data_IF_573435234703
#
_entry.id   IF_573435234703
#
_cell.length_a   1.000
_cell.length_b   1.000
_cell.length_c   1.000
_cell.angle_alpha   90.00
_cell.angle_beta   90.00
_cell.angle_gamma   90.00
#
_symmetry.space_group_name_H-M   'P 1'
#
loop_
_entity.id
_entity.type
_entity.pdbx_description
1 polymer ?
#
# COMPACT_ATOMS: atom_id res chain seq x y z
N UNK A 1 7.68 23.06 4.46
CA UNK A 1 6.81 23.23 2.49
C UNK A 1 7.65 22.65 1.75
N UNK A 2 7.85 21.40 1.34
CA UNK A 2 7.76 20.48 0.93
C UNK A 2 7.45 20.23 -0.28
N UNK A 3 8.16 19.71 -1.35
CA UNK A 3 7.85 19.58 -2.55
C UNK A 3 8.95 18.39 -2.91
N UNK A 4 8.36 17.19 -3.77
CA UNK A 4 9.54 16.26 -4.62
C UNK A 4 9.21 15.57 -5.51
N UNK A 5 9.62 15.68 -6.40
CA UNK A 5 9.79 14.65 -7.39
C UNK A 5 10.48 13.63 -7.51
N UNK A 6 10.00 12.42 -7.68
CA UNK A 6 10.58 11.12 -7.87
C UNK A 6 10.31 10.32 -8.72
N UNK A 7 11.76 10.04 -9.79
CA UNK A 7 10.93 8.94 -10.79
C UNK A 7 12.24 7.82 -11.03
N UNK A 8 12.11 7.06 -11.05
CA UNK A 8 12.91 5.72 -11.28
C UNK A 8 11.60 4.50 -10.81
N UNK A 9 12.76 3.50 -10.23
CA UNK A 9 12.05 2.24 -9.65
C UNK A 9 11.42 2.47 -7.82
N UNK A 10 10.27 2.22 -7.32
CA UNK A 10 9.61 2.95 -6.32
C UNK A 10 8.31 2.22 -5.93
N UNK A 11 8.29 2.21 -4.76
CA UNK A 11 6.77 2.10 -4.46
C UNK A 11 6.03 2.81 -4.29
N UNK A 12 4.82 3.16 -5.27
CA UNK A 12 3.45 3.95 -4.66
C UNK A 12 3.25 4.09 -3.62
N UNK A 13 3.09 5.63 -3.09
CA UNK A 13 2.76 5.55 -1.84
C UNK A 13 1.09 5.58 -1.89
N UNK A 14 0.51 4.38 -1.40
CA UNK A 14 -0.70 4.02 -1.18
C UNK A 14 -1.14 4.04 0.47
N UNK A 15 -0.63 3.02 1.13
CA UNK A 15 -1.07 3.20 2.77
C UNK A 15 -0.12 3.56 3.71
N UNK A 16 -0.37 3.51 5.00
CA UNK A 16 0.35 4.06 5.97
C UNK A 16 1.71 2.44 6.10
N UNK A 17 1.04 1.67 6.25
CA UNK A 17 2.26 0.45 6.64
C UNK A 17 3.03 0.29 5.29
N UNK A 18 3.15 0.57 4.10
CA UNK A 18 3.69 0.43 3.08
C UNK A 18 4.40 1.69 2.90
N UNK A 19 4.55 2.68 3.39
CA UNK A 19 4.69 3.89 3.87
C UNK A 19 6.12 4.15 4.53
N UNK A 20 6.23 3.47 5.71
CA UNK A 20 7.15 3.42 6.48
C UNK A 20 7.99 2.39 6.06
N UNK A 21 9.81 3.16 6.71
CA UNK A 21 10.64 1.97 6.77
C UNK A 21 10.62 0.65 7.15
N UNK A 22 11.30 0.05 6.83
CA UNK A 22 11.35 -1.68 7.57
C UNK A 22 12.37 -1.36 8.96
N UNK A 23 12.72 -0.09 8.96
CA UNK A 23 13.60 -0.10 10.23
C UNK A 23 12.67 0.40 11.33
N UNK A 24 11.62 0.77 10.89
CA UNK A 24 10.42 1.65 12.03
C UNK A 24 9.36 0.97 11.84
N UNK A 25 9.27 -0.51 11.59
CA UNK A 25 8.25 -1.36 12.13
C UNK A 25 7.93 -1.99 13.22
N UNK A 26 7.05 -1.42 13.86
CA UNK A 26 6.45 -1.77 15.28
C UNK A 26 6.85 -3.69 15.66
N UNK A 27 6.64 -3.82 15.00
CA UNK A 27 7.03 -5.53 15.04
C UNK A 27 7.41 -5.85 13.80
N UNK A 28 8.29 -7.61 13.60
CA UNK A 28 9.39 -8.08 12.52
C UNK A 28 8.85 -7.79 11.14
N UNK A 29 7.53 -7.76 10.77
CA UNK A 29 7.15 -7.86 9.44
C UNK A 29 5.88 -6.64 9.46
N UNK A 30 5.45 -6.30 8.25
CA UNK A 30 4.07 -5.40 8.38
C UNK A 30 3.16 -6.30 8.32
N UNK A 31 1.45 -5.57 8.47
CA UNK A 31 0.50 -6.48 8.10
C UNK A 31 0.34 -6.97 7.46
N UNK A 32 0.03 -8.36 7.06
CA UNK A 32 -0.23 -9.06 6.53
C UNK A 32 -1.55 -8.88 5.41
N UNK A 33 -2.37 -7.77 5.58
CA UNK A 33 -3.43 -7.42 4.99
C UNK A 33 -2.36 -6.19 4.34
N UNK A 34 -1.65 -5.76 5.01
CA UNK A 34 -1.34 -4.66 4.16
C UNK A 34 -0.24 -5.38 2.75
N UNK A 35 0.25 -6.62 3.03
CA UNK A 35 0.94 -7.06 1.79
C UNK A 35 0.14 -7.54 0.77
N UNK A 36 -1.29 -7.90 1.04
CA UNK A 36 -1.86 -8.80 -0.23
C UNK A 36 -2.51 -7.11 -0.83
N UNK A 37 -2.31 -6.16 -0.53
CA UNK A 37 -3.03 -4.74 -0.91
C UNK A 37 -1.59 -4.25 -1.53
N UNK A 38 -0.58 -4.48 -1.76
CA UNK A 38 0.85 -4.23 -1.47
C UNK A 38 0.77 -4.25 -3.94
N UNK A 39 1.05 -3.12 -4.11
CA UNK A 39 1.33 -2.47 -5.15
C UNK A 39 2.43 -3.17 -6.11
N UNK A 40 3.61 -3.45 -4.99
CA UNK A 40 4.86 -3.68 -5.14
C UNK A 40 5.89 -2.39 -5.61
N UNK A 41 6.93 -2.38 -6.12
CA UNK A 41 7.82 -1.81 -6.78
C UNK A 41 7.65 -1.42 -8.25
N UNK A 42 7.48 -0.33 -8.63
CA UNK A 42 7.36 -0.30 -10.17
C UNK A 42 8.21 0.98 -10.48
N UNK A 43 8.45 1.00 -11.98
CA UNK A 43 8.58 1.76 -12.58
C UNK A 43 7.65 2.99 -12.74
N UNK A 44 8.09 4.54 -12.55
CA UNK A 44 7.32 5.30 -12.72
C UNK A 44 7.69 6.64 -12.05
N UNK A 45 6.82 7.60 -11.44
CA UNK A 45 6.75 9.12 -11.67
C UNK A 45 5.88 9.46 -10.19
N UNK A 46 6.55 10.32 -9.00
CA UNK A 46 5.93 10.59 -7.74
C UNK A 46 5.64 11.86 -7.47
N UNK A 47 4.68 12.14 -7.37
CA UNK A 47 5.04 13.73 -6.72
C UNK A 47 4.46 13.69 -5.43
N UNK A 48 5.44 14.49 -4.13
CA UNK A 48 4.85 14.43 -2.90
C UNK A 48 5.05 16.09 -2.61
N UNK A 49 3.35 16.56 -2.00
CA UNK A 49 3.49 17.93 -1.21
C UNK A 49 3.48 17.50 -0.15
N UNK A 50 4.03 18.38 1.25
CA UNK A 50 3.75 18.72 2.54
C UNK A 50 3.97 19.83 3.12
N UNK A 51 3.09 20.17 3.49
CA UNK A 51 2.94 21.88 4.33
C UNK A 51 2.31 21.39 6.00
N UNK A 52 3.26 21.71 6.59
CA UNK A 52 2.89 21.92 7.95
C UNK A 52 1.56 20.53 8.43
N UNK A 53 0.73 20.49 8.64
CA UNK A 53 0.11 19.54 9.15
C UNK A 53 -0.64 18.32 7.85
N UNK A 54 -0.45 18.62 6.74
CA UNK A 54 -1.09 18.36 5.25
C UNK A 54 0.25 17.18 4.77
N UNK A 55 -0.26 15.93 4.10
CA UNK A 55 0.57 15.85 3.23
C UNK A 55 -0.38 15.08 1.81
N UNK A 56 0.28 15.15 0.77
CA UNK A 56 -0.09 14.89 -0.31
C UNK A 56 0.63 13.96 -0.68
N UNK A 57 0.38 13.30 -1.79
CA UNK A 57 1.04 12.25 -2.89
C UNK A 57 0.71 11.75 -3.62
N UNK A 58 0.80 11.48 -5.06
CA UNK A 58 0.39 11.36 -6.13
C UNK A 58 1.47 10.44 -6.85
N UNK A 59 1.46 9.40 -7.43
CA UNK A 59 1.84 8.55 -8.18
C UNK A 59 1.60 7.61 -9.45
N UNK A 60 2.16 7.63 -11.10
CA UNK A 60 1.47 7.07 -11.76
C UNK A 60 2.88 6.10 -12.03
N UNK A 61 2.78 4.46 -12.01
CA UNK A 61 3.24 3.53 -12.64
C UNK A 61 3.31 2.88 -13.77
N UNK A 62 4.47 1.95 -14.41
CA UNK A 62 4.37 0.97 -15.13
C UNK A 62 3.61 -0.41 -14.39
N UNK A 63 2.72 -1.68 -15.26
CA UNK A 63 2.19 -2.40 -14.88
C UNK A 63 3.53 -3.71 -14.00
N UNK A 64 4.24 -3.68 -15.07
CA UNK A 64 5.02 -5.02 -14.44
C UNK A 64 6.47 -4.60 -14.01
N UNK A 65 6.65 -3.47 -13.57
CA UNK A 65 8.11 -2.82 -12.66
C UNK A 65 9.11 -3.07 -13.94
N UNK A 66 10.06 -3.66 -13.82
CA UNK A 66 11.72 -3.78 -14.35
C UNK A 66 11.37 -5.51 -15.40
N UNK A 67 10.48 -5.75 -15.58
CA UNK A 67 10.33 -7.26 -16.05
C UNK A 67 9.74 -7.06 -17.51
N UNK A 68 11.03 -7.18 -18.21
CA UNK A 68 10.26 -6.94 -19.93
C UNK A 68 9.90 -8.31 -20.63
N UNK A 69 8.76 -9.03 -20.64
CA UNK A 69 8.38 -9.87 -21.31
C UNK A 69 7.67 -9.68 -23.07
N UNK A 70 8.05 -10.71 -23.78
CA UNK A 70 7.84 -10.78 -25.06
C UNK A 70 6.07 -11.08 -24.92
N UNK A 71 5.85 -10.36 -25.71
CA UNK A 71 3.99 -10.51 -25.72
C UNK A 71 3.06 -9.80 -24.58
N UNK A 72 3.65 -8.87 -24.14
CA UNK A 72 2.84 -8.48 -23.03
C UNK A 72 2.84 -6.71 -23.24
N UNK A 73 1.30 -6.22 -23.26
CA UNK A 73 0.85 -5.34 -23.27
C UNK A 73 0.81 -4.80 -21.61
N UNK A 74 1.89 -3.88 -21.66
CA UNK A 74 2.18 -3.18 -19.94
C UNK A 74 0.72 -2.85 -19.49
N UNK A 75 0.31 -2.86 -18.31
CA UNK A 75 -1.12 -1.29 -17.72
C UNK A 75 -0.22 -0.46 -17.05
N UNK A 76 -1.39 0.26 -16.58
CA UNK A 76 -0.78 1.20 -15.50
C UNK A 76 -1.51 1.28 -14.63
N UNK A 77 -0.50 2.01 -13.52
CA UNK A 77 -0.82 1.77 -11.77
C UNK A 77 -1.19 3.51 -11.50
N UNK A 78 -1.62 3.68 -10.88
CA UNK A 78 -1.77 4.84 -10.59
C UNK A 78 -2.22 5.45 -8.84
N UNK A 79 -1.26 5.87 -7.98
CA UNK A 79 -1.45 5.95 -6.49
C UNK A 79 -2.37 7.33 -5.89
N UNK A 80 -3.31 7.41 -5.09
CA UNK A 80 -3.04 9.01 -4.59
C UNK A 80 -3.00 8.74 -3.13
N UNK A 81 -2.69 9.77 -2.10
CA UNK A 81 -2.19 9.36 -0.75
C UNK A 81 -2.69 11.13 -0.02
N UNK A 82 -3.84 11.36 1.25
CA UNK A 82 -3.69 12.16 1.78
C UNK A 82 -3.62 11.92 3.28
N UNK A 83 -2.63 12.98 4.05
CA UNK A 83 -3.10 12.75 5.38
C UNK A 83 -3.22 14.10 6.07
N UNK A 84 -3.87 13.97 7.10
CA UNK A 84 -3.98 15.06 8.00
C UNK A 84 -3.40 14.93 9.03
N UNK A 85 -2.65 15.70 10.13
CA UNK A 85 -2.18 15.74 11.15
C UNK A 85 -2.63 16.90 11.79
N UNK A 86 -4.24 16.89 12.48
CA UNK A 86 -4.84 18.00 13.29
C UNK A 86 -3.85 18.11 14.76
N UNK A 87 -3.50 17.32 15.09
CA UNK A 87 -2.59 17.15 16.32
C UNK A 87 -1.15 16.77 16.44
N UNK A 88 -0.19 17.79 16.21
CA UNK A 88 1.39 17.19 16.17
C UNK A 88 2.15 18.46 17.01
N UNK A 89 2.56 17.93 18.45
CA UNK A 89 3.01 18.65 19.13
C UNK A 89 3.96 17.79 19.64
N UNK A 90 4.89 18.12 20.77
CA UNK A 90 5.86 16.87 21.78
C UNK A 90 5.24 15.94 22.01
N UNK A 91 3.90 16.04 22.67
CA UNK A 91 3.65 14.79 23.40
C UNK A 91 2.20 14.02 22.50
N UNK A 92 1.69 14.53 21.37
CA UNK A 92 0.78 14.08 21.05
C UNK A 92 0.73 14.51 19.45
N UNK A 93 0.19 13.13 18.87
CA UNK A 93 0.54 13.45 17.68
C UNK A 93 -1.29 12.53 17.45
N UNK A 94 -2.14 12.67 16.23
CA UNK A 94 -3.50 12.19 15.80
C UNK A 94 -2.78 13.01 14.62
N UNK A 95 -2.55 11.51 13.31
CA UNK A 95 -2.85 11.38 12.11
C UNK A 95 -3.88 10.22 12.00
N UNK A 96 -4.61 11.13 10.63
CA UNK A 96 -5.48 10.77 9.52
C UNK A 96 -5.24 10.74 8.31
N UNK A 97 -5.41 9.78 7.61
CA UNK A 97 -5.12 9.28 6.31
C UNK A 97 -6.07 8.67 5.16
N UNK A 98 -5.83 8.96 4.09
CA UNK A 98 -6.49 8.15 3.39
C UNK A 98 -6.13 7.77 1.83
N UNK A 99 -6.19 6.98 1.04
CA UNK A 99 -5.20 6.73 -0.42
C UNK A 99 -6.29 6.07 -1.25
N UNK A 100 -5.93 5.93 -2.55
CA UNK A 100 -6.86 5.39 -3.52
C UNK A 100 -5.43 4.54 -4.25
N UNK A 101 -5.50 3.56 -5.07
CA UNK A 101 -4.95 2.85 -6.16
C UNK A 101 -5.85 2.44 -7.15
N UNK A 102 -5.64 3.12 -8.65
CA UNK A 102 -6.20 2.17 -9.61
C UNK A 102 -5.06 1.41 -10.23
N UNK A 103 -5.02 0.44 -10.91
CA UNK A 103 -4.70 -0.68 -11.29
C UNK A 103 -5.32 -0.97 -12.93
N UNK A 104 -4.54 -1.07 -13.93
CA UNK A 104 -5.07 -1.87 -15.17
C UNK A 104 -3.93 -2.99 -15.38
N UNK A 105 -4.42 -3.98 -15.23
CA UNK A 105 -3.12 -5.11 -15.12
C UNK A 105 -2.54 -5.62 -16.66
N UNK A 106 -1.27 -6.24 -16.54
CA UNK A 106 -0.86 -6.26 -18.17
C UNK A 106 -1.61 -7.16 -18.69
N UNK A 107 -1.76 -7.39 -19.90
CA UNK A 107 -2.10 -8.08 -21.12
C UNK A 107 -1.41 -8.93 -22.19
N UNK A 108 -1.80 -10.31 -22.22
CA UNK A 108 -0.83 -10.99 -23.20
C UNK A 108 -1.49 -10.25 -24.60
N UNK A 109 -0.12 -10.09 -25.14
CA UNK A 109 -1.17 -9.80 -26.63
C UNK A 109 -1.82 -11.10 -27.64
N UNK A 110 -0.94 -12.08 -27.63
CA UNK A 110 -1.89 -13.68 -28.05
C UNK A 110 -3.41 -13.79 -27.73
N UNK A 111 -2.95 -14.20 -26.28
CA UNK A 111 -4.21 -14.61 -25.86
C UNK A 111 -5.57 -13.68 -25.53
N UNK A 112 -4.95 -12.09 -24.88
CA UNK A 112 -5.64 -11.03 -24.76
C UNK A 112 -6.18 -11.12 -23.26
N UNK A 113 -5.64 -12.14 -22.89
CA UNK A 113 -6.33 -12.85 -21.64
C UNK A 113 -5.31 -11.31 -20.44
N UNK A 114 -5.52 -11.35 -18.89
CA UNK A 114 -5.41 -10.16 -18.23
C UNK A 114 -5.63 -10.87 -16.64
N UNK A 115 -4.85 -11.05 -16.03
CA UNK A 115 -4.59 -11.78 -14.25
C UNK A 115 -3.90 -10.88 -13.70
N UNK A 116 -4.68 -10.49 -12.11
CA UNK A 116 -4.47 -10.38 -10.91
C UNK A 116 -3.92 -11.30 -9.89
N UNK A 117 -2.69 -10.77 -9.40
CA UNK A 117 -1.99 -12.28 -8.42
C UNK A 117 -2.13 -11.09 -7.13
N UNK A 118 -2.58 -11.63 -6.14
CA UNK A 118 -2.60 -11.50 -4.85
C UNK A 118 -2.17 -12.45 -4.16
N UNK A 119 -0.81 -12.49 -3.41
CA UNK A 119 0.06 -12.89 -2.24
C UNK A 119 0.22 -12.19 -0.90
N UNK A 120 0.12 -13.14 0.05
CA UNK A 120 0.44 -12.73 1.40
C UNK A 120 1.58 -13.77 1.95
N UNK A 121 2.22 -13.47 2.51
CA UNK A 121 3.14 -14.53 3.19
C UNK A 121 2.88 -14.96 4.29
N UNK A 122 2.54 -14.39 5.24
CA UNK A 122 2.25 -14.66 6.19
C UNK A 122 3.49 -13.52 7.47
N UNK A 123 3.41 -13.44 8.33
CA UNK A 123 4.07 -12.78 9.33
C UNK A 123 5.42 -13.45 9.69
N UNK A 124 6.46 -13.86 8.44
CA UNK A 124 7.27 -14.64 8.32
C UNK A 124 8.28 -14.24 7.58
N UNK A 125 9.43 -13.78 7.66
CA UNK A 125 10.92 -14.04 6.06
C UNK A 125 11.02 -15.48 5.99
N UNK A 126 10.51 -16.34 6.99
CA UNK A 126 11.32 -17.98 6.22
C UNK A 126 10.51 -18.34 5.18
N UNK A 127 10.84 -19.25 4.48
CA UNK A 127 10.77 -20.15 2.95
C UNK A 127 9.69 -20.44 3.19
N UNK A 128 8.08 -20.04 3.35
CA UNK A 128 7.03 -21.30 3.78
C UNK A 128 5.83 -20.97 2.64
N UNK A 129 5.02 -21.28 2.00
CA UNK A 129 4.11 -21.11 1.56
C UNK A 129 3.00 -19.98 1.78
N UNK A 130 3.14 -19.31 0.82
CA UNK A 130 2.21 -18.14 0.94
C UNK A 130 0.73 -18.78 1.77
N UNK A 131 0.27 -17.95 3.25
CA UNK A 131 -0.88 -17.70 3.90
C UNK A 131 -2.18 -17.67 2.46
N UNK A 132 -1.54 -16.58 1.36
CA UNK A 132 -2.81 -16.51 0.71
C UNK A 132 -2.11 -15.80 -0.95
N UNK A 133 -2.62 -17.10 -1.89
CA UNK A 133 -2.41 -17.11 -3.26
C UNK A 133 -3.31 -17.03 -4.15
N UNK A 134 -3.89 -16.07 -4.91
CA UNK A 134 -4.74 -15.95 -6.06
C UNK A 134 -4.56 -15.32 -6.71
N UNK A 135 -5.12 -16.14 -7.62
CA UNK A 135 -4.86 -15.63 -8.94
C UNK A 135 -6.27 -15.26 -9.75
N UNK A 136 -6.47 -13.90 -10.21
CA UNK A 136 -7.95 -13.58 -10.41
C UNK A 136 -7.67 -13.42 -11.91
N UNK A 137 -8.14 -13.97 -13.00
CA UNK A 137 -8.33 -14.27 -14.15
C UNK A 137 -8.97 -13.50 -14.79
N UNK A 138 -9.27 -12.93 -16.22
CA UNK A 138 -10.02 -11.76 -17.09
C UNK A 138 -10.20 -10.64 -16.40
N UNK A 139 -9.30 -10.04 -15.31
CA UNK A 139 -9.37 -8.86 -14.84
C UNK A 139 -9.05 -7.55 -15.54
N UNK A 140 -9.67 -6.64 -15.65
CA UNK A 140 -9.91 -5.61 -16.18
C UNK A 140 -9.57 -4.50 -15.85
N UNK A 141 -9.72 -3.93 -14.12
CA UNK A 141 -9.20 -3.02 -13.55
C UNK A 141 -9.29 -3.43 -12.33
N UNK A 142 -8.65 -2.84 -11.36
CA UNK A 142 -8.72 -2.87 -9.89
C UNK A 142 -8.34 -1.76 -9.25
N UNK A 143 -9.52 -1.42 -8.16
CA UNK A 143 -9.74 -0.09 -7.16
C UNK A 143 -9.07 -0.51 -6.08
N UNK A 144 -8.30 0.13 -5.23
CA UNK A 144 -8.85 0.01 -3.71
C UNK A 144 -8.42 1.25 -2.93
N UNK A 145 -8.88 1.46 -1.50
CA UNK A 145 -8.80 2.66 -1.07
C UNK A 145 -8.61 1.80 0.58
N UNK A 146 -7.82 3.05 1.40
CA UNK A 146 -7.28 2.58 2.65
C UNK A 146 -8.02 3.87 3.52
N UNK A 147 -8.00 3.71 4.65
CA UNK A 147 -8.34 4.81 5.33
C UNK A 147 -7.76 4.56 7.00
N UNK A 148 -6.51 5.17 7.24
CA UNK A 148 -5.51 4.64 8.59
C UNK A 148 -5.90 5.88 9.36
N UNK A 149 -4.90 5.41 10.40
CA UNK A 149 -4.81 6.35 11.61
C UNK A 149 -4.06 6.08 12.45
N UNK A 150 -2.98 7.36 13.18
CA UNK A 150 -1.71 6.70 14.38
C UNK A 150 -2.19 8.02 14.79
N UNK A 151 -2.72 7.81 16.77
CA UNK A 151 -2.75 8.43 17.93
C UNK A 151 -1.56 7.75 19.09
N UNK A 152 -0.91 9.16 19.13
CA UNK A 152 0.23 9.09 19.90
C UNK A 152 0.25 10.05 21.33
N UNK A 153 0.36 9.46 22.55
CA UNK A 153 -0.06 10.44 23.43
C UNK A 153 0.88 9.71 24.37
N UNK A 154 2.24 10.28 24.98
CA UNK A 154 3.12 10.06 26.00
C UNK A 154 3.21 8.43 25.39
N UNK A 155 3.00 7.85 26.21
CA UNK A 155 3.95 6.78 26.22
C UNK A 155 2.80 5.39 25.16
N UNK A 156 1.23 6.02 25.04
CA UNK A 156 0.65 5.28 24.42
C UNK A 156 0.77 5.29 23.06
N UNK A 157 0.87 4.08 22.15
CA UNK A 157 0.85 4.46 20.82
C UNK A 157 -0.35 3.34 20.15
N UNK A 158 -0.77 3.83 19.26
CA UNK A 158 -2.15 3.26 18.81
C UNK A 158 -2.16 3.54 16.84
N UNK A 159 -1.76 2.63 16.48
CA UNK A 159 -2.61 2.78 14.60
C UNK A 159 -3.40 1.60 13.67
N UNK A 160 -3.52 1.73 12.84
CA UNK A 160 -4.47 1.01 12.38
C UNK A 160 -4.65 1.64 10.69
N UNK A 161 -5.33 0.81 9.80
CA UNK A 161 -5.72 0.50 8.59
C UNK A 161 -6.90 0.00 8.00
N UNK A 162 -7.81 0.38 7.90
CA UNK A 162 -8.49 -0.90 6.71
C UNK A 162 -8.71 -0.34 5.26
N UNK A 163 -8.61 -1.19 4.44
CA UNK A 163 -8.76 -1.05 3.16
C UNK A 163 -9.31 -1.87 2.69
N UNK A 164 -10.10 -1.83 1.42
CA UNK A 164 -10.74 -2.51 0.72
C UNK A 164 -10.27 -2.35 -1.05
N UNK A 165 -10.52 -3.55 -1.81
CA UNK A 165 -10.09 -3.67 -3.53
C UNK A 165 -11.58 -3.63 -4.40
N UNK A 166 -11.56 -3.58 -5.18
CA UNK A 166 -12.59 -4.03 -6.40
C UNK A 166 -11.96 -4.46 -7.39
N UNK A 167 -11.75 -5.68 -8.12
CA UNK A 167 -11.35 -6.29 -9.59
C UNK A 167 -12.69 -6.41 -10.20
N UNK A 168 -12.67 -5.60 -11.35
CA UNK A 168 -13.64 -5.60 -12.28
C UNK A 168 -13.14 -6.95 -13.12
N UNK A 169 -13.62 -7.79 -13.66
CA UNK A 169 -13.95 -8.55 -14.47
C UNK A 169 -14.47 -8.71 -15.63
N UNK A 170 -13.71 -9.02 -16.90
CA UNK A 170 -14.86 -9.49 -18.30
C UNK A 170 -15.41 -10.55 -17.86
N UNK A 171 -16.64 -10.76 -18.08
CA UNK A 171 -17.62 -11.79 -18.07
C UNK A 171 -17.88 -12.54 -17.08
N UNK A 172 -17.20 -11.93 -15.76
CA UNK A 172 -17.70 -12.60 -14.73
C UNK A 172 -17.81 -11.93 -13.74
N UNK A 173 -18.30 -12.17 -12.47
CA UNK A 173 -18.18 -11.09 -11.31
C UNK A 173 -17.58 -10.53 -10.58
N UNK A 174 -17.65 -9.04 -10.53
CA UNK A 174 -16.49 -8.61 -9.98
C UNK A 174 -15.42 -9.35 -8.29
N UNK A 175 -14.50 -8.86 -8.48
CA UNK A 175 -14.03 -9.55 -7.06
C UNK A 175 -13.82 -8.46 -6.07
N UNK A 176 -14.21 -8.79 -4.90
CA UNK A 176 -14.27 -8.22 -3.52
C UNK A 176 -13.32 -8.32 -2.52
N UNK A 177 -12.41 -7.46 -2.11
CA UNK A 177 -11.80 -8.06 -0.75
C UNK A 177 -11.21 -6.61 0.07
N UNK A 178 -11.58 -6.70 1.62
CA UNK A 178 -11.21 -6.04 2.48
C UNK A 178 -10.85 -6.27 3.86
N UNK A 179 -9.89 -5.87 4.10
CA UNK A 179 -9.22 -6.12 5.31
C UNK A 179 -9.07 -4.86 6.06
N UNK A 180 -8.26 -5.38 7.61
CA UNK A 180 -8.01 -4.35 8.75
C UNK A 180 -6.99 -4.36 9.48
N UNK A 181 -6.24 -3.79 10.23
CA UNK A 181 -5.79 -4.38 11.37
C UNK A 181 -5.56 -2.76 12.57
N UNK A 182 -5.02 -3.19 12.99
CA UNK A 182 -5.06 -2.35 15.05
C UNK A 182 -3.43 -2.73 15.61
N UNK A 183 -2.76 -1.90 15.29
CA UNK A 183 -1.34 -2.14 16.98
C UNK A 183 -1.79 -1.49 17.96
N UNK A 184 -1.48 -1.75 18.52
CA UNK A 184 -1.55 -0.95 20.26
C UNK A 184 -0.56 -1.41 20.94
N UNK A 185 0.48 -0.02 21.52
CA UNK A 185 1.23 0.01 22.50
C UNK A 185 1.70 0.53 23.69
N UNK A 186 1.82 0.06 24.52
CA UNK A 186 2.43 0.84 25.91
C UNK A 186 3.99 0.78 26.29
N UNK A 187 4.68 2.27 25.81
CA UNK A 187 5.67 2.42 26.85
C UNK A 187 6.39 2.18 28.13
N UNK A 188 6.78 1.06 28.65
CA UNK A 188 6.78 0.52 30.00
C UNK A 188 8.31 1.79 30.50
N UNK A 189 8.57 1.95 31.19
CA UNK A 189 9.55 3.38 31.66
C UNK A 189 10.81 2.32 31.80
N UNK A 190 11.02 0.74 31.72
CA UNK A 190 12.13 0.19 32.71
C UNK A 190 13.05 -0.55 31.66
N UNK A 191 12.74 -0.08 30.18
CA UNK A 191 13.53 -0.59 28.85
C UNK A 191 14.76 0.02 28.87
N UNK A 192 15.51 1.60 29.81
CA UNK A 192 16.47 2.25 29.26
C UNK A 192 17.53 2.18 30.65
N UNK A 193 17.39 1.70 31.55
CA UNK A 193 18.65 1.56 32.50
C UNK A 193 19.63 -0.06 32.10
#
# INVERSE_FOLDING_TARGET
>A
NGHMLRIGYMIGMFSLDQSVSTNDYLFMTGANVAEIFYPGRRIGASYTWSKSKFYASGSVFCGDGLNFHNNIKQGVNATLRFVYRPLDNAHTLLHIGTGGLYKRPDKNTETGESSISLKGTGDTYLPVPFVFDSTISHSQCQYQWNIESIFHHLKFFLQGEVMGMIIRRNNSPSYNAYGGYIDCLLYTSDAAD
#
